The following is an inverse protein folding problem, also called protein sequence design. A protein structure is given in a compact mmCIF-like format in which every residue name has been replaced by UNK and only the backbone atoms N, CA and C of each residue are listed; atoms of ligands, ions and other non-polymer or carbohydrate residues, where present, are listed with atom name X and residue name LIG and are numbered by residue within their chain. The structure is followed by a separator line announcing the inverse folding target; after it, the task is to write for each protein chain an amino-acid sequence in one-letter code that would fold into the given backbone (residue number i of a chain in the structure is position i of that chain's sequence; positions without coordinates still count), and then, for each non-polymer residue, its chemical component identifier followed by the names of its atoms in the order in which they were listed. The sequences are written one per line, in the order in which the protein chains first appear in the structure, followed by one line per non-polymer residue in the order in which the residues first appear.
data_IF_158127957783
#
_entry.id   IF_158127957783
#
_cell.length_a   1.000
_cell.length_b   1.000
_cell.length_c   1.000
_cell.angle_alpha   90.00
_cell.angle_beta   90.00
_cell.angle_gamma   90.00
#
_symmetry.space_group_name_H-M   'P 1'
#
loop_
_entity.id
_entity.type
_entity.pdbx_description
1 polymer ?
#
# COMPACT_ATOMS: atom_id res chain seq x y z
N UNK A 1 15.10 -15.43 5.22
CA UNK A 1 14.19 -14.51 4.05
C UNK A 1 14.85 -15.39 3.35
N UNK A 2 14.17 -16.00 2.12
CA UNK A 2 14.58 -16.48 0.85
C UNK A 2 14.57 -15.24 -0.61
N UNK A 3 15.59 -15.28 -1.58
CA UNK A 3 15.03 -14.93 -2.89
C UNK A 3 14.71 -15.90 -3.98
N UNK A 4 13.49 -15.66 -4.66
CA UNK A 4 12.86 -16.80 -5.35
C UNK A 4 12.76 -16.30 -6.74
N UNK A 5 13.45 -16.68 -7.97
CA UNK A 5 13.59 -15.61 -9.06
C UNK A 5 12.97 -16.56 -10.46
N UNK A 6 11.63 -16.80 -10.99
CA UNK A 6 11.12 -17.62 -11.61
C UNK A 6 9.51 -17.22 -10.81
N UNK A 7 8.94 -18.69 -11.13
CA UNK A 7 7.77 -19.11 -10.20
C UNK A 7 7.62 -19.05 -9.03
N UNK A 8 7.06 -18.13 -7.90
CA UNK A 8 7.17 -18.21 -6.55
C UNK A 8 7.47 -19.93 -5.90
N UNK A 9 7.15 -20.59 -6.50
CA UNK A 9 6.49 -22.10 -6.03
C UNK A 9 7.82 -22.94 -6.46
N UNK A 10 7.86 -22.98 -7.45
CA UNK A 10 8.83 -24.14 -8.55
C UNK A 10 10.36 -23.51 -8.88
N UNK A 11 10.47 -21.94 -8.53
CA UNK A 11 11.59 -21.15 -8.98
C UNK A 11 12.79 -21.26 -8.75
N UNK A 12 13.69 -20.69 -9.04
CA UNK A 12 15.05 -20.61 -7.62
C UNK A 12 15.22 -20.33 -6.64
N UNK A 13 15.21 -20.78 -5.58
CA UNK A 13 15.49 -20.11 -4.31
C UNK A 13 16.63 -20.26 -3.61
N UNK A 14 17.06 -19.01 -3.18
CA UNK A 14 18.07 -18.95 -2.75
C UNK A 14 18.23 -18.28 -1.12
N UNK A 15 18.91 -18.60 -0.23
CA UNK A 15 18.85 -17.93 1.29
C UNK A 15 19.36 -16.69 0.40
N UNK A 16 18.45 -15.64 1.56
CA UNK A 16 19.61 -14.05 2.13
C UNK A 16 20.61 -14.39 3.08
N UNK A 17 21.76 -14.16 3.04
CA UNK A 17 22.80 -14.54 3.83
C UNK A 17 23.09 -13.29 4.64
N UNK A 18 23.55 -12.90 6.41
CA UNK A 18 24.06 -12.11 6.62
C UNK A 18 25.43 -11.40 6.00
N UNK A 19 25.50 -10.58 5.92
CA UNK A 19 26.20 -9.91 5.26
C UNK A 19 28.39 -10.26 5.21
N UNK A 20 28.11 -10.50 6.95
CA UNK A 20 30.19 -11.05 7.64
C UNK A 20 29.90 -12.10 7.74
N UNK A 21 28.45 -12.91 8.63
CA UNK A 21 29.17 -14.10 9.23
C UNK A 21 28.20 -15.01 8.01
N UNK A 22 27.68 -14.64 6.84
CA UNK A 22 27.05 -16.27 6.27
C UNK A 22 25.85 -16.53 6.90
N UNK A 23 25.65 -16.65 7.84
CA UNK A 23 24.27 -17.01 8.45
C UNK A 23 23.12 -16.58 7.46
N UNK A 24 22.54 -17.75 7.50
CA UNK A 24 21.11 -17.59 6.89
C UNK A 24 19.51 -17.29 7.27
N UNK A 25 19.55 -17.40 8.47
CA UNK A 25 18.68 -17.77 10.19
C UNK A 25 18.97 -16.34 10.67
N UNK A 26 18.17 -15.71 10.85
CA UNK A 26 18.17 -14.28 11.84
C UNK A 26 17.39 -14.31 12.91
N UNK A 27 17.53 -14.08 14.03
CA UNK A 27 16.72 -13.82 14.82
C UNK A 27 15.82 -11.94 14.71
N UNK A 28 14.70 -11.91 15.45
CA UNK A 28 13.98 -10.69 15.52
C UNK A 28 13.87 -10.17 17.23
N UNK A 29 13.95 -9.21 16.96
CA UNK A 29 13.41 -8.40 18.26
C UNK A 29 12.35 -8.84 19.01
N UNK A 30 12.01 -9.46 20.61
CA UNK A 30 11.08 -9.66 20.79
C UNK A 30 10.28 -8.23 20.81
N UNK A 31 8.95 -8.37 21.11
CA UNK A 31 7.76 -7.72 20.75
C UNK A 31 8.11 -6.43 22.01
N UNK A 32 7.66 -5.12 21.77
CA UNK A 32 7.76 -4.37 22.79
C UNK A 32 7.11 -4.70 23.94
N UNK A 33 7.52 -5.08 25.32
CA UNK A 33 6.76 -5.56 26.19
C UNK A 33 6.22 -4.59 27.19
N UNK A 34 7.17 -3.57 27.61
CA UNK A 34 7.37 -2.73 28.57
C UNK A 34 8.92 -2.57 28.68
N UNK A 35 8.28 -1.27 29.73
CA UNK A 35 9.82 -0.65 29.87
C UNK A 35 10.70 -1.53 30.81
N UNK A 36 9.93 -2.35 32.12
CA UNK A 36 10.76 -3.49 33.20
C UNK A 36 11.42 -4.45 32.31
N UNK A 37 10.97 -4.79 31.54
CA UNK A 37 11.43 -5.87 30.21
C UNK A 37 12.52 -5.27 29.60
N UNK A 38 12.65 -4.22 29.14
CA UNK A 38 13.23 -3.97 28.04
C UNK A 38 13.44 -1.70 28.00
N UNK A 39 14.12 -1.70 28.88
CA UNK A 39 14.33 -0.32 29.15
C UNK A 39 14.71 0.57 28.30
N UNK A 40 15.52 0.33 26.90
CA UNK A 40 15.74 1.11 25.67
C UNK A 40 15.33 0.24 24.65
N UNK A 41 14.32 -0.11 24.62
CA UNK A 41 13.36 -0.88 23.30
C UNK A 41 13.96 -0.49 21.77
N UNK A 42 14.14 0.73 21.73
CA UNK A 42 14.44 1.55 20.29
C UNK A 42 16.22 0.85 20.25
N UNK A 43 17.31 0.92 21.54
CA UNK A 43 18.45 0.40 21.19
C UNK A 43 18.51 -1.64 20.69
N UNK A 44 17.71 -2.03 21.14
CA UNK A 44 17.52 -3.36 21.46
C UNK A 44 17.28 -3.57 19.99
N UNK A 45 16.20 -3.38 19.47
CA UNK A 45 15.38 -3.59 18.19
C UNK A 45 16.63 -3.07 17.20
N UNK A 46 17.35 -2.03 17.28
CA UNK A 46 18.61 -1.17 16.13
C UNK A 46 19.78 -2.19 16.17
N UNK A 47 19.49 -3.38 16.95
CA UNK A 47 20.53 -4.57 17.00
C UNK A 47 20.12 -6.03 15.98
N UNK A 48 18.76 -5.40 15.53
CA UNK A 48 18.50 -6.55 14.67
C UNK A 48 17.74 -5.83 13.08
N UNK A 49 18.74 -4.69 13.06
CA UNK A 49 18.96 -4.68 11.62
C UNK A 49 20.01 -5.18 10.80
N UNK A 50 19.76 -5.94 10.06
CA UNK A 50 21.13 -6.79 10.03
C UNK A 50 21.26 -6.42 8.55
N UNK A 51 22.70 -6.10 8.18
CA UNK A 51 23.50 -5.99 6.54
C UNK A 51 22.86 -7.80 6.18
N UNK A 52 22.91 -7.59 4.95
CA UNK A 52 22.37 -8.71 4.14
C UNK A 52 23.43 -8.74 2.62
N UNK A 53 23.56 -9.54 1.97
CA UNK A 53 23.93 -9.96 0.58
C UNK A 53 22.94 -11.16 0.24
N UNK A 54 22.35 -10.26 -1.10
CA UNK A 54 21.11 -10.83 -1.83
C UNK A 54 21.71 -11.55 -2.84
N UNK A 55 21.50 -13.01 -3.56
CA UNK A 55 22.33 -13.96 -4.55
C UNK A 55 21.81 -12.74 -5.74
N UNK A 56 22.48 -12.68 -6.37
CA UNK A 56 22.63 -12.30 -8.02
C UNK A 56 22.67 -10.21 -7.66
N UNK A 57 22.67 -9.85 -6.35
CA UNK A 57 22.66 -8.44 -5.98
C UNK A 57 24.09 -8.22 -5.87
N UNK A 58 25.22 -7.19 -5.97
CA UNK A 58 26.23 -6.72 -6.02
C UNK A 58 25.99 -5.70 -4.88
N UNK A 59 25.18 -4.82 -5.36
CA UNK A 59 25.11 -3.95 -3.73
C UNK A 59 24.46 -4.37 -2.31
N UNK A 60 25.12 -4.06 -1.20
CA UNK A 60 24.89 -4.38 0.02
C UNK A 60 23.18 -3.85 0.21
N UNK A 61 23.13 -4.47 0.99
CA UNK A 61 21.30 -4.52 1.42
C UNK A 61 20.73 -4.72 2.51
N UNK A 62 19.45 -4.41 3.46
CA UNK A 62 19.44 -4.62 4.62
C UNK A 62 18.13 -4.97 5.02
N UNK A 63 17.54 -5.97 5.89
CA UNK A 63 16.44 -6.31 6.37
C UNK A 63 16.63 -6.39 7.90
N UNK A 64 14.96 -5.54 8.55
CA UNK A 64 14.64 -6.17 9.53
C UNK A 64 13.34 -6.53 9.44
N UNK A 65 13.36 -7.30 10.60
CA UNK A 65 12.13 -7.89 11.32
C UNK A 65 11.78 -8.02 12.36
N UNK A 66 10.42 -7.26 12.47
CA UNK A 66 10.56 -6.88 14.27
C UNK A 66 8.65 -5.82 14.09
N UNK A 67 8.41 -5.59 15.57
CA UNK A 67 7.09 -5.01 15.83
C UNK A 67 7.68 -3.24 15.28
N UNK A 68 6.37 -3.00 14.71
CA UNK A 68 6.83 -1.28 14.41
C UNK A 68 5.05 -0.77 14.99
N UNK A 69 5.04 0.40 15.26
CA UNK A 69 3.66 1.56 15.44
C UNK A 69 2.93 1.17 13.97
N UNK A 70 1.68 0.88 13.66
CA UNK A 70 1.27 1.20 12.14
C UNK A 70 1.69 2.65 11.58
N UNK A 71 2.05 2.41 10.37
CA UNK A 71 1.90 3.72 9.99
C UNK A 71 0.96 4.26 8.94
N UNK A 72 -0.42 3.38 9.00
CA UNK A 72 -1.01 4.14 8.28
C UNK A 72 -1.71 4.91 9.05
N UNK A 73 -2.49 6.12 8.74
CA UNK A 73 -3.73 7.05 8.91
C UNK A 73 -4.59 6.99 8.07
N UNK A 74 -5.79 6.32 9.20
CA UNK A 74 -7.29 6.25 8.74
C UNK A 74 -8.29 6.44 10.26
N UNK A 75 -9.38 6.60 9.27
CA UNK A 75 -10.73 6.99 10.24
C UNK A 75 -11.38 5.32 9.64
N UNK A 76 -10.94 4.20 10.04
CA UNK A 76 -11.44 3.26 9.42
C UNK A 76 -13.24 2.75 10.41
N UNK A 77 -13.51 2.96 11.68
CA UNK A 77 -14.76 2.91 12.04
C UNK A 77 -15.90 3.75 11.34
N UNK A 78 -15.12 4.74 11.31
CA UNK A 78 -16.42 5.92 10.23
C UNK A 78 -16.60 5.74 8.85
N UNK A 79 -15.54 5.22 8.36
CA UNK A 79 -14.98 5.20 6.63
C UNK A 79 -16.25 3.89 6.58
N UNK A 80 -16.19 2.90 7.12
CA UNK A 80 -16.26 1.12 7.05
C UNK A 80 -18.37 1.67 7.85
N UNK A 81 -18.54 2.46 8.59
CA UNK A 81 -19.78 2.45 8.64
C UNK A 81 -20.36 3.56 7.94
N UNK A 82 -20.51 3.24 6.38
CA UNK A 82 -21.08 3.80 5.81
C UNK A 82 -20.33 5.25 5.32
N UNK A 83 -19.53 5.88 5.51
CA UNK A 83 -18.87 7.45 5.73
C UNK A 83 -19.77 7.89 6.56
N UNK A 84 -19.59 7.71 8.08
CA UNK A 84 -20.87 8.10 8.58
C UNK A 84 -19.64 9.16 9.35
N UNK A 85 -19.69 10.37 8.33
CA UNK A 85 -18.70 11.79 8.32
C UNK A 85 -19.54 12.97 7.60
N UNK A 86 -19.58 13.86 8.81
CA UNK A 86 -20.28 15.41 8.31
C UNK A 86 -19.56 15.77 6.78
N UNK A 87 -20.39 15.92 5.63
CA UNK A 87 -19.56 16.19 4.77
C UNK A 87 -18.71 17.85 4.74
N UNK A 88 -18.97 18.48 5.53
CA UNK A 88 -18.54 20.21 6.26
C UNK A 88 -16.92 19.55 6.58
N UNK A 89 -17.06 18.43 6.94
CA UNK A 89 -15.85 17.83 7.85
C UNK A 89 -14.79 17.12 6.82
N UNK A 90 -14.80 16.41 6.15
CA UNK A 90 -14.31 15.49 5.09
C UNK A 90 -14.33 16.53 3.72
N UNK A 91 -14.85 17.68 3.55
CA UNK A 91 -14.72 18.75 2.28
C UNK A 91 -13.88 19.90 2.44
N UNK A 92 -13.54 20.35 3.78
CA UNK A 92 -12.98 21.07 4.39
C UNK A 92 -10.89 20.96 4.64
N UNK A 93 -10.34 21.42 3.58
CA UNK A 93 -8.82 20.62 3.91
C UNK A 93 -8.33 21.38 4.87
N UNK A 94 -9.08 22.62 6.01
CA UNK A 94 -9.08 22.88 7.73
C UNK A 94 -8.61 22.09 8.54
N UNK A 95 -9.56 20.83 8.08
CA UNK A 95 -10.68 20.20 9.20
C UNK A 95 -9.74 19.17 8.99
N UNK A 96 -8.48 19.03 7.99
CA UNK A 96 -7.57 17.39 8.07
C UNK A 96 -6.63 17.33 9.46
N UNK A 97 -7.11 16.38 10.02
CA UNK A 97 -6.43 15.94 11.23
C UNK A 97 -7.90 16.42 12.57
N UNK A 98 -8.74 16.73 12.24
CA UNK A 98 -10.46 16.60 13.06
C UNK A 98 -10.82 15.42 13.54
N UNK A 99 -10.22 14.29 13.05
CA UNK A 99 -10.40 12.89 13.53
C UNK A 99 -9.40 11.99 14.39
N UNK A 100 -9.51 11.52 15.09
CA UNK A 100 -7.91 10.57 15.95
C UNK A 100 -7.34 9.33 14.97
N UNK A 101 -6.33 9.24 14.35
CA UNK A 101 -6.14 8.21 13.48
C UNK A 101 -6.55 6.63 14.64
N UNK A 102 -8.13 5.39 14.21
CA UNK A 102 -8.25 4.71 14.81
C UNK A 102 -7.33 3.44 14.95
N UNK A 103 -5.93 3.34 14.20
CA UNK A 103 -5.37 2.37 14.52
C UNK A 103 -4.04 3.08 14.89
N UNK A 104 -3.93 4.59 15.06
CA UNK A 104 -2.64 4.93 15.84
C UNK A 104 -2.17 4.21 17.28
N UNK A 105 -2.98 4.07 18.04
CA UNK A 105 -2.48 2.95 19.19
C UNK A 105 -2.10 1.43 18.74
N UNK A 106 -2.18 1.17 17.77
CA UNK A 106 -1.44 -0.34 17.42
C UNK A 106 -0.34 -0.45 16.89
N UNK A 107 0.06 -1.86 17.06
CA UNK A 107 1.50 -2.39 16.23
C UNK A 107 1.08 -3.54 15.12
N UNK A 108 2.30 -3.52 14.19
CA UNK A 108 2.09 -4.19 13.50
C UNK A 108 3.93 -5.06 12.94
N UNK A 109 4.17 -6.42 13.15
CA UNK A 109 4.67 -6.81 12.35
C UNK A 109 5.17 -6.68 11.07
N UNK A 110 6.30 -5.98 10.95
CA UNK A 110 6.93 -5.47 9.52
C UNK A 110 8.19 -6.42 9.50
N UNK A 111 8.31 -6.45 7.98
CA UNK A 111 9.09 -6.76 7.39
C UNK A 111 9.77 -5.78 6.22
N UNK A 112 10.62 -5.32 6.99
CA UNK A 112 11.19 -4.31 5.80
C UNK A 112 12.56 -4.91 5.30
N UNK A 113 12.68 -4.62 3.90
CA UNK A 113 13.90 -4.75 3.37
C UNK A 113 14.77 -3.23 2.20
N UNK A 114 15.81 -2.66 2.63
CA UNK A 114 16.47 -1.59 1.91
C UNK A 114 17.42 -2.71 0.87
N UNK A 115 16.63 -2.36 -0.61
CA UNK A 115 17.72 -3.04 -1.35
C UNK A 115 17.94 -1.91 -2.71
N UNK A 116 18.81 -2.21 -3.03
CA UNK A 116 19.69 -1.01 -4.08
C UNK A 116 19.06 -0.97 -5.49
N UNK A 117 18.23 -0.12 -6.33
CA UNK A 117 17.31 -0.25 -7.13
C UNK A 117 17.87 -0.96 -8.62
N UNK A 118 19.40 -1.06 -8.74
CA UNK A 118 19.73 -1.91 -9.75
C UNK A 118 19.70 -3.40 -9.15
N UNK A 119 19.73 -3.58 -8.55
CA UNK A 119 19.01 -5.18 -7.69
C UNK A 119 17.78 -5.52 -8.15
N UNK A 120 17.10 -4.69 -8.56
CA UNK A 120 15.57 -5.06 -8.78
C UNK A 120 14.90 -4.59 -9.95
N UNK A 121 15.51 -3.97 -11.51
CA UNK A 121 15.49 -4.01 -12.20
C UNK A 121 15.48 -4.84 -13.32
N UNK A 122 15.11 -5.05 -14.30
CA UNK A 122 15.37 -5.75 -15.56
C UNK A 122 15.90 -4.84 -16.47
N UNK A 123 17.02 -5.08 -17.55
CA UNK A 123 17.19 -4.65 -18.34
C UNK A 123 16.58 -3.78 -19.53
N UNK A 124 16.50 -2.95 -19.79
CA UNK A 124 15.15 -1.89 -20.45
C UNK A 124 14.23 -1.22 -20.01
N UNK A 125 13.94 -1.30 -18.38
CA UNK A 125 12.88 -0.95 -17.53
C UNK A 125 13.26 -0.34 -16.91
N UNK A 126 12.72 1.14 -16.21
CA UNK A 126 13.12 1.47 -14.45
C UNK A 126 11.80 1.53 -14.55
N UNK A 127 10.62 0.86 -14.28
CA UNK A 127 9.41 0.56 -13.77
C UNK A 127 9.59 -0.95 -13.13
N UNK A 128 9.66 -1.23 -12.06
CA UNK A 128 9.21 -2.14 -11.34
C UNK A 128 7.84 -2.24 -10.96
N UNK A 129 7.23 -3.66 -10.48
CA UNK A 129 6.02 -3.78 -10.24
C UNK A 129 5.92 -4.74 -8.85
N UNK A 130 5.41 -4.40 -8.07
CA UNK A 130 5.23 -5.63 -6.92
C UNK A 130 4.14 -5.71 -6.11
N UNK A 131 3.81 -6.74 -5.31
CA UNK A 131 2.37 -6.87 -4.80
C UNK A 131 3.22 -7.88 -3.59
N UNK A 132 2.24 -8.03 -2.61
CA UNK A 132 2.32 -9.07 -1.69
C UNK A 132 1.41 -10.21 -1.57
N UNK A 133 1.96 -11.46 -1.57
CA UNK A 133 0.68 -12.11 -0.64
C UNK A 133 0.87 -13.11 0.37
N UNK A 134 0.15 -13.12 0.93
CA UNK A 134 -0.37 -14.12 2.30
C UNK A 134 -0.25 -15.92 1.76
N UNK A 135 0.14 -16.82 2.38
CA UNK A 135 -0.16 -18.11 2.05
C UNK A 135 -0.50 -19.11 3.35
N UNK A 136 -1.33 -19.67 3.28
CA UNK A 136 -1.63 -21.29 4.65
C UNK A 136 -1.36 -22.64 3.69
N UNK A 137 -1.24 -23.05 4.94
CA UNK A 137 -0.96 -24.74 4.10
C UNK A 137 -2.30 -25.00 3.98
N UNK A 138 -2.70 -26.01 2.80
CA UNK A 138 -3.76 -26.74 1.89
C UNK A 138 -4.86 -27.17 3.13
N UNK A 139 -3.93 -27.97 4.18
CA UNK A 139 -5.02 -28.91 5.41
C UNK A 139 -4.43 -28.58 6.76
N UNK A 140 -5.26 -28.77 7.54
CA UNK A 140 -4.90 -28.76 9.01
C UNK A 140 -5.53 -29.95 9.66
N UNK A 141 -5.19 -30.56 10.55
CA UNK A 141 -5.50 -31.60 11.45
C UNK A 141 -5.24 -31.03 13.04
N UNK A 142 -6.32 -31.25 13.43
CA UNK A 142 -6.41 -31.11 15.05
C UNK A 142 -6.37 -31.96 16.08
N UNK A 143 -4.91 -32.10 17.14
CA UNK A 143 -4.63 -32.86 17.34
C UNK A 143 -5.73 -32.87 19.00
N UNK A 144 -6.60 -33.61 19.40
CA UNK A 144 -7.14 -34.07 20.57
C UNK A 144 -6.14 -33.64 22.22
N UNK A 145 -5.07 -34.22 22.11
CA UNK A 145 -4.10 -34.53 22.94
C UNK A 145 -2.94 -33.69 22.66
N UNK A 146 -2.72 -32.49 22.67
CA UNK A 146 -1.93 -31.17 22.21
C UNK A 146 -0.78 -31.50 22.65
N UNK A 147 0.87 -32.00 22.68
CA UNK A 147 1.87 -31.59 23.61
C UNK A 147 1.84 -30.34 24.26
N UNK A 148 2.53 -30.13 24.91
CA UNK A 148 2.72 -28.49 25.45
C UNK A 148 3.56 -27.64 24.97
N UNK A 149 3.35 -26.83 25.03
CA UNK A 149 3.94 -25.76 24.33
C UNK A 149 3.19 -24.71 23.66
N UNK A 150 3.37 -23.49 22.44
CA UNK A 150 2.75 -22.63 21.41
C UNK A 150 2.39 -23.81 20.09
N UNK A 151 1.11 -23.39 19.62
CA UNK A 151 0.59 -23.96 18.56
C UNK A 151 0.79 -25.36 18.05
N UNK A 152 1.10 -25.81 19.04
CA UNK A 152 0.81 -27.44 19.09
C UNK A 152 -0.51 -28.23 19.08
N UNK A 153 -1.86 -27.48 18.94
CA UNK A 153 -3.06 -28.17 18.67
C UNK A 153 -3.29 -28.45 17.09
N UNK A 154 -2.82 -27.67 16.31
CA UNK A 154 -2.59 -28.18 15.36
C UNK A 154 -1.58 -28.15 14.08
N UNK A 155 -1.78 -29.26 13.51
CA UNK A 155 -0.74 -29.98 12.16
C UNK A 155 -1.11 -29.46 10.94
N UNK A 156 -0.46 -28.70 10.22
CA UNK A 156 -0.63 -27.66 8.91
C UNK A 156 0.46 -28.64 8.38
N UNK A 157 -0.55 -29.06 6.80
CA UNK A 157 0.29 -29.42 5.55
C UNK A 157 0.06 -29.63 4.57
N UNK A 158 0.31 -30.29 3.42
CA UNK A 158 -0.20 -29.69 1.48
C UNK A 158 0.55 -28.87 1.28
N UNK A 159 -0.31 -28.66 -0.24
CA UNK A 159 0.73 -27.55 -0.62
C UNK A 159 0.55 -25.91 -0.06
N UNK A 160 1.33 -25.13 -0.68
CA UNK A 160 1.16 -23.66 -0.10
C UNK A 160 0.15 -22.82 -0.82
N UNK A 161 -1.58 -22.63 -0.75
CA UNK A 161 -2.56 -22.08 -1.22
C UNK A 161 -2.39 -20.17 -0.97
N UNK A 162 -2.17 -19.35 -1.87
CA UNK A 162 -2.80 -18.49 -1.36
C UNK A 162 -4.11 -17.84 -1.03
N UNK A 163 -3.63 -17.03 -0.19
CA UNK A 163 -5.36 -16.80 0.88
C UNK A 163 -5.57 -14.96 0.80
N UNK A 164 -4.49 -14.65 0.43
CA UNK A 164 -4.30 -13.27 0.37
C UNK A 164 -3.59 -12.77 -0.30
N UNK A 165 -3.64 -11.40 -1.09
CA UNK A 165 -2.89 -10.68 -1.76
C UNK A 165 -3.21 -9.08 -1.75
N UNK A 166 -2.22 -8.18 -2.21
CA UNK A 166 -2.58 -6.71 -2.05
C UNK A 166 -1.32 -6.09 -3.01
N UNK A 167 -1.81 -5.29 -4.07
CA UNK A 167 -0.69 -4.25 -4.71
C UNK A 167 -0.86 -2.82 -4.09
N UNK A 168 -1.70 -2.24 -4.83
CA UNK A 168 -2.28 -0.98 -4.28
C UNK A 168 -3.30 -1.22 -2.79
N UNK A 169 -2.46 -0.08 -2.00
CA UNK A 169 -3.88 0.35 -1.28
C UNK A 169 -5.21 0.17 -1.65
N UNK A 170 -6.33 -0.61 -0.65
CA UNK A 170 -7.51 0.02 -0.78
C UNK A 170 -7.95 -0.79 -2.03
N UNK A 171 -7.18 -1.21 -2.48
CA UNK A 171 -7.32 -2.15 -3.73
C UNK A 171 -8.61 -3.85 -3.31
N UNK A 172 -8.16 -4.52 -2.34
CA UNK A 172 -8.91 -5.69 -1.27
C UNK A 172 -10.06 -4.76 -1.07
N UNK A 173 -9.85 -4.38 -0.61
CA UNK A 173 -10.89 -3.43 0.57
C UNK A 173 -12.01 -3.20 0.25
N UNK A 174 -11.96 -2.37 -0.88
CA UNK A 174 -13.14 -1.37 -0.91
C UNK A 174 -13.29 -1.09 -2.54
N UNK A 175 -12.36 -1.39 -3.31
CA UNK A 175 -12.65 -1.55 -5.00
C UNK A 175 -13.32 -3.12 -5.28
N UNK A 176 -12.36 -4.15 -4.83
CA UNK A 176 -12.89 -5.45 -4.83
C UNK A 176 -14.50 -5.74 -4.39
N UNK A 177 -15.67 -5.88 -4.85
CA UNK A 177 -16.56 -6.93 -4.18
C UNK A 177 -16.54 -7.97 -3.02
N UNK A 178 -17.80 -8.07 -2.30
CA UNK A 178 -17.56 -8.88 -1.34
C UNK A 178 -17.63 -10.50 -1.79
N UNK A 179 -18.42 -10.34 -3.06
CA UNK A 179 -18.37 -11.66 -4.05
C UNK A 179 -17.65 -12.13 -4.54
N UNK A 180 -16.02 -11.36 -4.99
CA UNK A 180 -14.98 -12.29 -5.68
C UNK A 180 -13.87 -11.72 -4.64
N UNK A 181 -13.91 -11.34 -3.28
CA UNK A 181 -12.90 -11.75 -2.59
C UNK A 181 -11.82 -12.40 -3.00
N UNK A 182 -11.89 -13.56 -2.40
CA UNK A 182 -11.50 -14.92 -2.31
C UNK A 182 -10.79 -14.94 -3.32
N UNK A 183 -11.45 -15.00 -4.44
CA UNK A 183 -11.03 -15.49 -5.97
C UNK A 183 -10.00 -14.42 -6.56
N UNK A 184 -10.06 -12.77 -6.02
CA UNK A 184 -8.91 -11.98 -6.08
C UNK A 184 -8.04 -12.21 -5.49
N UNK A 185 -8.10 -12.68 -4.29
CA UNK A 185 -7.30 -13.03 -2.92
C UNK A 185 -6.24 -14.43 -3.45
N UNK A 186 -7.04 -14.97 -4.23
CA UNK A 186 -6.28 -16.41 -4.45
C UNK A 186 -6.10 -16.17 -6.53
N UNK A 187 -5.82 -15.34 -6.84
CA UNK A 187 -5.16 -15.20 -8.34
C UNK A 187 -4.21 -14.59 -8.20
N UNK A 188 -3.31 -14.20 -9.46
CA UNK A 188 -2.24 -13.60 -9.38
C UNK A 188 -2.91 -12.29 -10.56
N UNK A 189 -2.15 -11.50 -10.12
CA UNK A 189 -1.88 -10.28 -11.37
C UNK A 189 -2.46 -10.00 -12.89
N UNK A 190 -1.79 -10.88 -12.93
CA UNK A 190 -1.46 -10.96 -14.85
C UNK A 190 -3.02 -11.55 -15.04
N UNK A 191 -3.84 -11.95 -14.20
CA UNK A 191 -5.19 -12.52 -14.33
C UNK A 191 -6.17 -11.88 -13.82
N UNK A 192 -6.11 -10.12 -14.06
CA UNK A 192 -7.18 -9.22 -13.26
C UNK A 192 -7.96 -8.70 -14.19
N UNK A 193 -7.90 -8.77 -15.46
CA UNK A 193 -8.88 -8.42 -16.24
C UNK A 193 -10.24 -9.09 -16.17
N UNK A 194 -10.22 -10.13 -15.05
CA UNK A 194 -11.32 -10.81 -14.76
C UNK A 194 -12.22 -10.17 -13.70
N UNK A 195 -11.58 -9.06 -13.29
CA UNK A 195 -12.35 -8.14 -12.03
C UNK A 195 -12.35 -6.77 -12.52
N UNK A 196 -12.13 -6.54 -14.13
CA UNK A 196 -12.04 -4.82 -14.72
C UNK A 196 -13.43 -4.20 -14.56
N UNK A 197 -14.44 -4.74 -14.29
CA UNK A 197 -15.79 -4.27 -13.74
C UNK A 197 -15.81 -3.52 -12.58
N UNK A 198 -15.29 -4.15 -11.43
CA UNK A 198 -14.39 -3.40 -10.40
C UNK A 198 -13.92 -1.59 -10.45
N UNK A 199 -13.26 -1.63 -11.44
CA UNK A 199 -12.27 -0.43 -11.55
C UNK A 199 -12.89 0.56 -12.75
N UNK A 200 -13.63 -0.61 -13.90
CA UNK A 200 -14.29 0.78 -14.78
C UNK A 200 -15.50 1.34 -14.44
N UNK A 201 -16.41 0.48 -13.94
CA UNK A 201 -17.42 0.71 -12.98
C UNK A 201 -17.65 0.60 -11.64
N UNK A 202 -16.73 1.27 -10.43
CA UNK A 202 -16.83 1.30 -9.59
C UNK A 202 -17.65 1.91 -8.84
N UNK A 203 -18.35 1.08 -7.74
CA UNK A 203 -19.77 1.29 -6.84
C UNK A 203 -19.74 2.34 -5.99
N UNK A 204 -18.49 2.38 -5.57
CA UNK A 204 -17.64 3.60 -4.23
C UNK A 204 -18.79 4.91 -4.44
N UNK A 205 -18.24 5.41 -5.43
CA UNK A 205 -18.63 6.74 -5.94
C UNK A 205 -20.22 6.91 -5.93
N UNK A 206 -21.08 6.38 -6.32
CA UNK A 206 -22.32 6.04 -6.32
C UNK A 206 -22.76 5.81 -4.72
N UNK A 207 -22.21 5.25 -4.16
CA UNK A 207 -22.08 4.47 -2.91
C UNK A 207 -22.01 5.76 -1.59
N UNK A 208 -20.77 6.79 -2.19
CA UNK A 208 -20.53 8.10 -1.22
C UNK A 208 -21.53 8.87 -1.49
N UNK A 209 -22.09 9.11 -2.66
CA UNK A 209 -23.23 9.64 -2.80
C UNK A 209 -24.59 9.77 -1.88
N UNK A 210 -25.02 8.10 -1.97
CA UNK A 210 -26.25 7.64 -1.25
C UNK A 210 -26.11 8.11 0.38
N UNK A 211 -24.60 7.63 0.74
CA UNK A 211 -24.12 7.88 2.28
C UNK A 211 -24.66 9.50 2.82
N UNK A 212 -23.33 10.09 1.82
CA UNK A 212 -23.36 11.11 2.55
C UNK A 212 -24.81 12.05 2.21
N UNK A 213 -25.70 11.97 1.57
CA UNK A 213 -27.22 12.09 1.03
C UNK A 213 -26.55 13.80 -0.30
N UNK A 214 -25.73 13.61 -0.88
CA UNK A 214 -24.79 14.45 -1.85
C UNK A 214 -25.63 13.72 -3.26
N UNK A 215 -27.14 14.13 -4.09
CA UNK A 215 -27.62 13.75 -5.19
C UNK A 215 -26.35 14.12 -6.37
N UNK A 216 -26.30 13.37 -7.29
CA UNK A 216 -25.85 13.26 -8.71
C UNK A 216 -24.55 14.06 -8.23
N UNK A 217 -23.60 13.61 -7.17
CA UNK A 217 -22.21 14.22 -6.98
C UNK A 217 -21.15 12.83 -7.58
N UNK A 218 -21.37 11.73 -7.65
CA UNK A 218 -20.84 10.86 -8.67
C UNK A 218 -20.05 11.31 -9.79
N UNK A 219 -19.19 10.79 -10.14
CA UNK A 219 -18.12 10.77 -11.47
C UNK A 219 -18.96 10.01 -12.78
N UNK A 220 -19.45 10.47 -14.18
CA UNK A 220 -19.98 10.31 -15.15
C UNK A 220 -18.98 9.01 -15.94
N UNK A 221 -17.59 9.63 -16.27
CA UNK A 221 -16.88 8.89 -17.08
C UNK A 221 -16.98 8.01 -16.70
N UNK A 222 -17.77 6.84 -17.04
CA UNK A 222 -17.78 5.45 -17.58
C UNK A 222 -17.52 4.92 -19.15
N UNK A 223 -16.25 3.91 -19.23
CA UNK A 223 -15.31 3.38 -18.29
C UNK A 223 -14.42 4.25 -17.49
N UNK A 224 -14.37 4.19 -16.15
CA UNK A 224 -13.17 4.85 -15.70
C UNK A 224 -11.69 4.62 -15.94
N UNK A 225 -11.32 5.03 -17.43
CA UNK A 225 -10.28 4.92 -17.62
C UNK A 225 -9.03 5.65 -16.77
N UNK A 226 -9.28 6.49 -15.86
CA UNK A 226 -8.33 7.00 -15.03
C UNK A 226 -8.38 6.27 -13.74
N UNK A 227 -9.18 5.04 -13.17
CA UNK A 227 -8.60 4.54 -12.61
C UNK A 227 -8.33 2.98 -13.09
N UNK A 228 -8.57 2.99 -14.32
CA UNK A 228 -7.97 1.54 -15.15
C UNK A 228 -6.29 2.40 -15.20
N UNK A 229 -6.07 3.14 -15.84
CA UNK A 229 -4.69 3.65 -15.80
C UNK A 229 -4.30 3.53 -14.27
N UNK A 230 -4.56 4.66 -13.29
CA UNK A 230 -4.00 4.34 -12.20
C UNK A 230 -3.41 2.85 -11.69
N UNK A 231 -4.59 1.93 -11.54
CA UNK A 231 -4.53 0.68 -10.64
C UNK A 231 -4.41 -0.33 -11.53
N UNK A 232 -4.28 -0.64 -13.00
CA UNK A 232 -3.99 -1.57 -13.58
C UNK A 232 -3.01 -1.53 -14.57
N UNK A 233 -2.47 -0.02 -15.26
CA UNK A 233 -1.76 -0.25 -16.59
C UNK A 233 -0.14 0.88 -16.10
N UNK A 234 -0.73 1.62 -14.93
CA UNK A 234 0.64 2.73 -14.43
C UNK A 234 -0.02 4.25 -15.66
N UNK A 235 0.53 5.25 -15.28
CA UNK A 235 0.21 6.51 -15.59
C UNK A 235 1.64 6.48 -16.56
N UNK A 236 1.54 6.98 -17.70
CA UNK A 236 2.04 7.58 -18.61
C UNK A 236 3.21 8.45 -18.41
N UNK A 237 4.44 8.31 -18.53
CA UNK A 237 5.58 9.20 -18.00
C UNK A 237 5.82 8.84 -16.51
N UNK A 238 5.31 8.18 -15.88
CA UNK A 238 5.49 8.01 -14.19
C UNK A 238 5.49 6.87 -14.02
N UNK A 239 4.97 5.63 -14.28
CA UNK A 239 4.91 4.33 -13.56
C UNK A 239 4.32 3.38 -14.59
N UNK A 240 4.00 3.56 -15.63
CA UNK A 240 3.55 2.90 -16.60
C UNK A 240 4.71 1.85 -16.98
N UNK A 241 4.11 0.60 -17.54
CA UNK A 241 4.88 -0.53 -17.51
C UNK A 241 5.35 -0.44 -19.27
N UNK A 242 6.32 -1.00 -19.51
CA UNK A 242 6.76 -1.08 -21.24
C UNK A 242 6.03 -2.12 -21.88
N UNK A 243 5.34 -3.04 -21.14
CA UNK A 243 4.67 -4.17 -21.77
C UNK A 243 2.91 -4.08 -20.64
N UNK A 244 2.10 -3.37 -21.48
CA UNK A 244 0.82 -3.45 -20.66
C UNK A 244 0.15 -4.84 -20.25
N UNK A 245 0.36 -5.63 -19.06
CA UNK A 245 -0.55 -6.10 -18.88
C UNK A 245 -1.52 -5.75 -17.96
N UNK A 246 -2.71 -5.57 -17.61
CA UNK A 246 -3.81 -5.04 -17.00
C UNK A 246 -3.16 -5.41 -15.56
N UNK A 247 -3.05 -5.36 -14.52
CA UNK A 247 -2.98 -5.77 -13.61
C UNK A 247 -2.84 -4.91 -12.25
N UNK A 248 -3.37 -5.06 -11.00
CA UNK A 248 -3.73 -4.73 -9.63
C UNK A 248 -2.01 -5.40 -9.08
N UNK A 249 -1.12 -4.01 -9.22
CA UNK A 249 0.26 -3.99 -8.31
C UNK A 249 0.63 -2.61 -8.12
N UNK A 250 1.31 -2.32 -7.15
CA UNK A 250 1.98 -1.43 -7.01
C UNK A 250 3.33 -0.99 -7.90
N UNK A 251 3.48 0.28 -8.56
CA UNK A 251 4.13 0.38 -9.73
C UNK A 251 5.10 1.20 -9.18
N UNK A 252 6.72 1.04 -9.32
CA UNK A 252 7.61 2.43 -9.02
C UNK A 252 8.46 2.15 -10.20
N UNK A 253 8.81 3.63 -10.63
CA UNK A 253 9.74 4.13 -11.75
C UNK A 253 10.83 4.42 -10.76
N UNK A 254 11.86 3.86 -10.54
CA UNK A 254 13.21 4.08 -10.28
C UNK A 254 13.53 4.88 -10.66
N UNK A 255 13.79 5.50 -12.06
CA UNK A 255 14.01 6.85 -12.68
C UNK A 255 14.03 8.09 -12.10
N UNK A 256 12.42 7.87 -11.16
CA UNK A 256 12.29 9.35 -10.71
C UNK A 256 13.20 9.43 -9.59
N UNK A 257 13.87 10.20 -9.06
CA UNK A 257 14.67 10.31 -7.73
C UNK A 257 13.16 10.87 -6.55
N UNK A 258 13.99 10.23 -5.68
CA UNK A 258 13.24 10.15 -4.31
C UNK A 258 13.28 11.87 -3.91
N UNK A 259 12.36 12.10 -3.43
CA UNK A 259 12.13 13.09 -2.65
C UNK A 259 12.62 13.33 -0.75
N UNK A 260 13.60 14.26 -0.83
CA UNK A 260 13.86 14.24 0.95
C UNK A 260 12.52 14.01 1.49
N UNK A 261 12.35 13.38 2.88
CA UNK A 261 11.28 13.00 3.88
C UNK A 261 10.72 14.70 4.12
N UNK A 262 11.59 15.79 4.13
CA UNK A 262 10.55 17.52 4.79
C UNK A 262 9.86 17.95 3.65
N UNK A 263 10.40 17.70 2.20
CA UNK A 263 9.89 18.65 1.27
C UNK A 263 9.13 17.17 0.91
N UNK A 264 8.39 16.13 0.94
CA UNK A 264 7.41 15.03 0.40
C UNK A 264 6.11 15.48 0.79
N UNK A 265 5.69 16.00 -0.41
CA UNK A 265 4.56 16.30 -0.60
C UNK A 265 3.47 14.95 0.01
N UNK A 266 2.35 14.93 1.22
CA UNK A 266 1.83 13.70 1.68
C UNK A 266 0.73 13.27 0.32
N UNK A 267 0.29 13.87 0.23
CA UNK A 267 -0.59 13.60 -1.02
C UNK A 267 -0.11 13.23 -2.44
N UNK A 268 1.24 12.82 -2.46
CA UNK A 268 1.91 12.36 -3.64
C UNK A 268 1.77 13.27 -4.72
N UNK A 269 1.14 12.53 -5.93
CA UNK A 269 1.50 12.72 -7.36
C UNK A 269 -0.06 13.42 -7.33
N UNK A 270 -1.11 13.67 -6.32
CA UNK A 270 -2.29 14.31 -6.22
C UNK A 270 -1.96 15.55 -6.03
N UNK A 271 -1.05 15.86 -4.80
CA UNK A 271 -0.42 16.96 -4.02
C UNK A 271 0.45 17.80 -5.06
N UNK A 272 1.36 16.97 -5.66
CA UNK A 272 2.48 17.20 -7.00
C UNK A 272 1.60 18.49 -8.33
N UNK A 273 0.32 17.78 -8.40
CA UNK A 273 -0.60 18.11 -9.68
C UNK A 273 -1.30 19.74 -8.96
N UNK A 274 -1.64 20.11 -7.78
CA UNK A 274 -2.22 20.77 -7.04
C UNK A 274 -1.45 21.81 -6.70
N UNK A 275 0.04 21.62 -6.46
CA UNK A 275 1.38 22.54 -5.90
C UNK A 275 1.65 23.29 -6.86
N UNK A 276 1.92 22.64 -8.06
CA UNK A 276 2.53 22.91 -9.51
C UNK A 276 4.40 22.57 -9.41
N UNK A 277 4.15 21.46 -8.27
CA UNK A 277 5.69 21.04 -7.68
C UNK A 277 6.44 19.97 -8.98
N UNK A 278 6.91 19.28 -8.47
CA UNK A 278 7.87 18.39 -8.79
C UNK A 278 8.04 17.06 -8.60
N UNK A 279 7.15 16.91 -7.27
CA UNK A 279 7.31 15.31 -6.16
C UNK A 279 6.19 14.42 -7.21
N UNK A 280 7.52 13.85 -8.42
CA UNK A 280 6.50 13.00 -8.83
C UNK A 280 6.94 11.53 -8.12
N UNK A 281 7.26 11.38 -7.20
CA UNK A 281 8.03 10.23 -6.29
C UNK A 281 7.23 9.64 -5.06
N UNK A 282 5.99 10.07 -5.15
CA UNK A 282 4.79 9.76 -3.92
C UNK A 282 4.02 8.48 -4.86
N UNK A 283 2.88 8.03 -4.30
CA UNK A 283 1.87 7.68 -4.47
C UNK A 283 0.88 8.25 -5.78
N UNK A 284 0.91 7.58 -6.69
CA UNK A 284 0.84 5.87 -6.94
C UNK A 284 2.52 5.42 -7.40
N UNK A 285 2.97 6.12 -7.70
CA UNK A 285 4.60 5.95 -8.30
C UNK A 285 5.46 5.17 -7.06
N UNK A 286 5.31 4.16 -6.97
CA UNK A 286 5.52 3.49 -5.32
C UNK A 286 4.25 4.13 -4.47
N UNK A 287 5.21 3.59 -3.41
CA UNK A 287 4.02 4.48 -1.70
C UNK A 287 5.26 4.68 -0.71
N UNK A 288 4.98 5.87 -0.30
CA UNK A 288 6.21 6.29 0.74
C UNK A 288 5.16 6.11 2.41
N UNK A 289 5.99 5.57 3.31
CA UNK A 289 4.94 5.85 4.16
C UNK A 289 4.41 7.01 4.75
N UNK A 290 4.78 8.09 4.57
CA UNK A 290 4.27 9.76 4.43
C UNK A 290 3.20 10.15 3.58
N UNK A 291 2.93 9.16 3.08
CA UNK A 291 1.54 9.19 1.52
C UNK A 291 0.45 8.88 2.16
N UNK A 292 -0.45 9.89 1.79
CA UNK A 292 -1.80 9.69 2.60
C UNK A 292 -2.42 9.16 1.91
N UNK A 293 -3.07 8.12 1.47
CA UNK A 293 -2.87 6.79 0.42
C UNK A 293 -4.58 6.70 0.36
N UNK A 294 -5.36 7.32 2.03
CA UNK A 294 -6.67 7.20 1.28
C UNK A 294 -7.46 8.62 1.39
N UNK A 295 -6.58 10.07 1.56
CA UNK A 295 -6.70 10.87 0.98
C UNK A 295 -7.03 10.88 -0.48
N UNK A 296 -5.56 10.63 -1.15
CA UNK A 296 -5.44 10.70 -2.45
C UNK A 296 -6.61 9.07 -3.53
N UNK A 297 -6.97 8.26 -3.22
CA UNK A 297 -7.32 7.30 -3.40
C UNK A 297 -9.15 8.10 -3.45
N UNK A 298 -9.42 8.01 -2.61
CA UNK A 298 -10.84 9.17 -2.32
C UNK A 298 -11.07 10.20 -3.59
N UNK A 299 -9.73 11.23 -3.49
CA UNK A 299 -9.60 11.98 -4.58
C UNK A 299 -9.63 11.54 -6.05
N UNK A 300 -9.33 10.57 -5.99
CA UNK A 300 -9.20 9.50 -7.43
C UNK A 300 -10.52 9.17 -8.07
N UNK A 301 -10.74 8.16 -6.64
CA UNK A 301 -12.20 7.78 -7.04
C UNK A 301 -13.36 8.89 -7.38
N UNK A 302 -13.64 9.64 -6.53
CA UNK A 302 -14.63 10.85 -6.83
C UNK A 302 -14.09 11.87 -7.90
N UNK A 303 -12.80 10.89 -9.22
CA UNK A 303 -12.80 12.03 -10.28
C UNK A 303 -11.47 13.18 -10.77
N UNK A 304 -10.78 13.27 -9.14
CA UNK A 304 -9.92 14.56 -9.07
C UNK A 304 -8.98 14.57 -9.80
N UNK A 305 -8.63 13.39 -10.76
CA UNK A 305 -7.86 13.25 -11.88
C UNK A 305 -8.57 13.16 -13.32
N UNK A 306 -9.55 13.68 -13.26
CA UNK A 306 -10.52 14.00 -14.68
C UNK A 306 -10.45 15.62 -14.61
N UNK A 307 -10.25 16.02 -13.20
CA UNK A 307 -10.64 17.60 -13.12
C UNK A 307 -9.03 17.95 -13.86
N UNK A 308 -8.09 17.29 -13.20
CA UNK A 308 -6.93 17.31 -13.58
C UNK A 308 -6.45 17.55 -14.87
N UNK A 309 -6.86 16.46 -15.58
CA UNK A 309 -6.73 16.32 -16.93
C UNK A 309 -7.25 17.02 -17.63
N UNK A 310 -8.41 17.92 -17.34
CA UNK A 310 -8.70 18.94 -18.12
C UNK A 310 -9.52 18.64 -19.85
N UNK A 311 -10.12 19.48 -20.45
CA UNK A 311 -10.83 19.45 -21.60
C UNK A 311 -10.11 18.67 -22.85
N UNK A 312 -8.48 19.27 -22.23
CA UNK A 312 -7.76 18.79 -23.76
C UNK A 312 -6.71 17.32 -23.09
N UNK A 313 -7.63 16.49 -22.70
CA UNK A 313 -6.51 15.15 -22.02
C UNK A 313 -5.08 15.09 -21.72
N UNK A 314 -4.98 16.40 -21.14
CA UNK A 314 -3.58 16.96 -20.77
C UNK A 314 -2.41 15.40 -19.96
N UNK A 315 -3.14 14.59 -19.16
CA UNK A 315 -2.72 13.75 -18.50
C UNK A 315 -2.95 12.21 -18.92
N UNK A 316 -3.99 12.42 -20.37
CA UNK A 316 -4.20 11.18 -21.33
C UNK A 316 -4.97 10.30 -20.90
N UNK A 317 -5.99 10.44 -19.90
CA UNK A 317 -6.71 9.34 -19.23
C UNK A 317 -8.12 9.23 -20.60
N UNK A 318 -7.96 9.78 -21.55
CA UNK A 318 -9.33 9.90 -22.50
C UNK A 318 -10.40 10.79 -22.27
N UNK A 319 -11.17 10.96 -23.53
CA UNK A 319 -11.66 12.01 -23.88
C UNK A 319 -12.93 12.33 -22.69
N UNK A 320 -13.43 11.03 -22.28
CA UNK A 320 -14.47 10.80 -21.19
C UNK A 320 -14.04 11.66 -19.64
N UNK A 321 -12.28 11.30 -19.57
CA UNK A 321 -11.81 12.05 -18.72
C UNK A 321 -11.85 13.51 -18.39
N UNK A 322 -13.13 14.22 -18.18
CA UNK A 322 -12.61 15.24 -18.39
C UNK A 322 -13.64 16.94 -17.15
N UNK A 323 -13.39 17.44 -16.56
CA UNK A 323 -13.89 18.61 -15.68
C UNK A 323 -15.48 17.89 -15.77
N UNK A 324 -16.48 17.95 -16.80
CA UNK A 324 -17.61 17.93 -16.74
C UNK A 324 -18.12 16.78 -16.59
N UNK A 325 -17.48 15.56 -16.53
CA UNK A 325 -17.86 14.44 -16.20
C UNK A 325 -17.67 14.12 -14.22
N UNK A 326 -17.25 15.32 -13.66
CA UNK A 326 -16.96 15.14 -12.38
C UNK A 326 -17.76 16.34 -11.83
N UNK A 327 -19.03 15.93 -10.89
CA UNK A 327 -20.14 16.60 -10.58
C UNK A 327 -19.35 17.99 -9.35
N UNK A 328 -18.69 16.89 -8.75
CA UNK A 328 -18.16 18.01 -7.32
C UNK A 328 -17.03 18.90 -7.87
N UNK A 329 -16.60 18.80 -9.46
CA UNK A 329 -15.38 19.65 -9.57
C UNK A 329 -14.11 19.97 -8.77
N UNK A 330 -13.95 20.92 -8.70
CA UNK A 330 -12.44 21.25 -7.65
C UNK A 330 -12.59 20.76 -6.78
N UNK A 331 -13.90 20.53 -5.56
CA UNK A 331 -14.51 20.12 -4.17
C UNK A 331 -13.49 18.44 -4.59
N UNK A 332 -13.55 17.62 -5.61
CA UNK A 332 -12.92 16.43 -5.32
C UNK A 332 -11.42 16.47 -5.32
N UNK A 333 -11.11 17.48 -5.17
CA UNK A 333 -9.76 17.19 -4.57
C UNK A 333 -9.28 17.82 -2.95
N UNK A 334 -10.11 17.98 -2.76
CA UNK A 334 -10.72 18.53 -0.98
C UNK A 334 -11.07 17.35 -0.20
N UNK A 335 -11.35 16.11 -0.76
CA UNK A 335 -11.98 15.07 -0.10
C UNK A 335 -10.69 14.45 0.78
N UNK A 336 -11.05 14.02 1.99
CA UNK A 336 -10.40 13.36 3.19
C UNK A 336 -10.80 12.77 4.13
N UNK A 337 -10.48 11.52 4.76
CA UNK A 337 -11.14 10.89 6.08
C UNK A 337 -10.80 11.77 6.94
N UNK A 338 -10.67 12.85 7.05
CA UNK A 338 -10.33 13.77 8.51
C UNK A 338 -9.21 13.12 9.48
N UNK A 339 -8.05 12.45 9.16
CA UNK A 339 -7.34 12.03 9.91
C UNK A 339 -5.95 12.44 8.78
N UNK A 340 -4.91 13.28 9.48
CA UNK A 340 -3.62 13.27 8.79
C UNK A 340 -2.62 12.34 8.62
N UNK A 341 -1.83 12.13 7.75
CA UNK A 341 -1.02 11.44 7.69
C UNK A 341 0.29 12.00 8.11
N UNK A 342 0.21 12.99 8.13
CA UNK A 342 1.45 14.51 8.52
C UNK A 342 1.63 14.24 10.11
N UNK A 343 0.91 13.33 10.92
CA UNK A 343 0.91 13.09 12.75
C UNK A 343 1.28 11.98 12.89
N UNK A 344 1.64 10.89 11.62
CA UNK A 344 1.74 9.59 12.09
C UNK A 344 3.49 10.04 12.42
N UNK A 345 4.05 9.23 13.04
CA UNK A 345 5.11 9.43 13.46
C UNK A 345 5.90 8.59 12.50
N UNK A 346 7.25 9.01 12.08
CA UNK A 346 7.87 8.13 11.17
C UNK A 346 9.59 8.69 11.21
N UNK A 347 10.69 7.20 11.04
CA UNK A 347 11.94 7.54 10.77
C UNK A 347 12.32 8.24 10.00
N UNK A 348 13.62 8.86 10.01
CA UNK A 348 14.15 9.59 9.35
C UNK A 348 15.17 8.56 8.38
N UNK A 349 15.20 7.14 9.09
CA UNK A 349 16.40 6.31 8.72
C UNK A 349 15.32 4.70 8.56
N UNK A 350 15.99 3.72 7.72
CA UNK A 350 15.98 2.42 7.71
C UNK A 350 15.10 1.97 9.25
N UNK A 351 14.32 1.05 9.52
CA UNK A 351 13.15 1.10 8.22
C UNK A 351 12.27 1.72 8.35
N UNK A 352 12.41 3.08 8.50
CA UNK A 352 11.51 4.36 8.28
C UNK A 352 10.22 4.63 8.90
N UNK A 353 9.11 3.18 9.67
CA UNK A 353 8.23 3.54 10.45
C UNK A 353 8.69 3.96 11.74
N UNK A 354 7.46 3.94 12.94
CA UNK A 354 8.23 4.65 14.16
C UNK A 354 8.46 3.24 15.40
N UNK A 355 9.27 3.06 16.38
CA UNK A 355 9.47 2.79 17.19
C UNK A 355 7.83 1.82 17.36
N UNK A 356 7.48 0.55 18.19
CA UNK A 356 6.18 0.15 18.41
C UNK A 356 5.93 0.87 19.65
N UNK A 357 4.99 1.01 20.08
CA UNK A 357 4.06 1.41 21.48
C UNK A 357 4.52 0.13 22.58
N UNK A 358 4.82 0.45 23.75
CA UNK A 358 5.22 -0.66 24.60
C UNK A 358 3.68 -1.03 25.04
N UNK A 359 3.82 -2.44 25.18
CA UNK A 359 2.70 -3.50 25.83
C UNK A 359 1.93 -2.83 26.85
N UNK A 360 2.65 -2.49 27.95
CA UNK A 360 2.06 -1.90 29.14
C UNK A 360 2.54 -0.30 29.02
N UNK A 361 1.71 0.23 28.80
CA UNK A 361 1.33 2.02 28.97
C UNK A 361 1.32 2.60 30.13
#
# INVERSE_FOLDING_TARGET
VTVVRGDRRSGTAQPVAHATSGATTFDKPVDNIGKKTIADYPAYAAKHVYPITIPGCATPAKVFVGQRQDPFAVNLGTIFDLVNAPVAVITDPALINAAPNTIGDKNVTTLALEIHKDCLKSAGSDVIGGWTTASLRQGRLLDPKPASGHQTAEKAGGAWVQVSRLGMPLVNEVVIGLKDKDKFNSSKPKDDTQFADYVTNPTLPALLEIALALPNTAPTNFPRNDLVTTFLTGIKGVNQLATLTPSEMLRLNTAIAPVAFAQQNRLGIVGNILAGGNDNAGYPNGRRPKDDVVDISLVAVMGGLCVANGDTDKLGFGAACKPSAVPLGATAFKLHDAVDQAVVPLMPAFPYLNTPIPGTK
#
